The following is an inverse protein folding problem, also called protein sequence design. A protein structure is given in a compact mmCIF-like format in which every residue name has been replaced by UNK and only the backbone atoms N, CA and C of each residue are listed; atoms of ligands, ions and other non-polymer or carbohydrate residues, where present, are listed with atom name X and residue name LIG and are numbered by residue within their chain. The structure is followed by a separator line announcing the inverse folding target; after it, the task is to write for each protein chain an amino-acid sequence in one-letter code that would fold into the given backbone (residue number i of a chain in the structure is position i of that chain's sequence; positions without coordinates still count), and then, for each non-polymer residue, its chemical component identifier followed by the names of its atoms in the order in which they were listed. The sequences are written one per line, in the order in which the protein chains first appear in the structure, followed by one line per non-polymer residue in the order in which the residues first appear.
data_IF_841406671027
#
_entry.id   IF_841406671027
#
_cell.length_a   1.000
_cell.length_b   1.000
_cell.length_c   1.000
_cell.angle_alpha   90.00
_cell.angle_beta   90.00
_cell.angle_gamma   90.00
#
_symmetry.space_group_name_H-M   'P 1'
#
loop_
_entity.id
_entity.type
_entity.pdbx_description
1 polymer ?
#
# COMPACT_ATOMS: atom_id res chain seq x y z
N UNK A 1 -25.79 -12.75 7.10
CA UNK A 1 -25.16 -11.84 6.14
C UNK A 1 -25.12 -10.18 6.68
N UNK A 2 -23.97 -9.52 6.98
CA UNK A 2 -24.56 -8.49 8.05
C UNK A 2 -23.37 -7.41 6.97
N UNK A 3 -23.97 -6.42 6.94
CA UNK A 3 -23.52 -4.98 6.24
C UNK A 3 -22.87 -4.08 7.06
N UNK A 4 -21.65 -3.56 7.27
CA UNK A 4 -21.33 -2.84 8.12
C UNK A 4 -20.95 -1.19 6.95
N UNK A 5 -21.14 -0.36 7.23
CA UNK A 5 -20.73 0.77 6.74
C UNK A 5 -19.90 1.68 7.93
N UNK A 6 -18.86 2.11 7.48
CA UNK A 6 -18.21 2.71 8.53
C UNK A 6 -17.21 4.15 7.93
N UNK A 7 -16.64 5.50 8.44
CA UNK A 7 -15.96 6.00 7.87
C UNK A 7 -14.58 5.49 8.41
N UNK A 8 -13.57 5.76 7.75
CA UNK A 8 -12.08 5.65 8.48
C UNK A 8 -11.99 6.23 10.06
N UNK A 9 -12.58 6.95 10.37
CA UNK A 9 -12.63 7.26 11.84
C UNK A 9 -13.54 6.43 12.84
N UNK A 10 -14.53 6.26 12.41
CA UNK A 10 -15.49 4.92 12.89
C UNK A 10 -15.26 3.14 13.01
N UNK A 11 -14.51 3.10 12.00
CA UNK A 11 -14.07 2.15 11.78
C UNK A 11 -12.24 2.03 12.78
N UNK A 12 -11.87 2.75 13.36
CA UNK A 12 -10.51 2.53 14.65
C UNK A 12 -11.21 2.20 15.71
N UNK A 13 -10.74 0.85 16.06
CA UNK A 13 -10.86 0.00 17.24
C UNK A 13 -12.03 -0.65 16.97
N UNK A 14 -12.58 -1.05 16.15
CA UNK A 14 -12.96 -1.90 15.86
C UNK A 14 -12.69 -3.33 15.27
N UNK A 15 -11.80 -4.11 15.99
CA UNK A 15 -11.71 -5.52 15.12
C UNK A 15 -12.35 -6.28 14.62
N UNK A 16 -12.91 -6.33 12.95
CA UNK A 16 -13.86 -6.96 12.55
C UNK A 16 -13.10 -7.63 11.79
N UNK A 17 -12.90 -9.31 12.34
CA UNK A 17 -12.53 -10.33 11.49
C UNK A 17 -13.01 -10.86 10.29
N UNK A 18 -12.32 -11.03 9.27
CA UNK A 18 -13.58 -11.89 8.23
C UNK A 18 -14.22 -11.37 7.55
N UNK A 19 -14.29 -10.11 7.07
CA UNK A 19 -14.84 -9.28 5.93
C UNK A 19 -14.43 -9.63 4.67
N UNK A 20 -16.29 -10.58 4.26
CA UNK A 20 -16.01 -10.85 2.73
C UNK A 20 -15.79 -9.60 1.63
N UNK A 21 -16.28 -8.97 1.79
CA UNK A 21 -16.80 -7.79 0.67
C UNK A 21 -16.09 -5.81 1.23
N UNK A 22 -14.78 -5.59 0.57
CA UNK A 22 -14.74 -4.38 1.08
C UNK A 22 -15.75 -3.22 -0.28
N UNK A 23 -16.15 -2.38 0.34
CA UNK A 23 -16.39 -1.26 -0.72
C UNK A 23 -16.14 0.16 -0.30
N UNK A 24 -15.41 0.75 -0.96
CA UNK A 24 -14.50 2.27 -1.34
C UNK A 24 -15.37 3.25 -1.74
N UNK A 25 -16.47 3.64 -0.96
CA UNK A 25 -17.47 4.44 -1.78
C UNK A 25 -16.54 5.62 -2.07
N UNK A 26 -15.99 6.19 -1.09
CA UNK A 26 -15.14 7.14 -1.48
C UNK A 26 -13.26 7.01 -1.47
N UNK A 27 -12.74 6.93 -2.64
CA UNK A 27 -11.00 6.66 -2.06
C UNK A 27 -10.66 7.38 -1.34
N UNK A 28 -9.56 6.57 -0.77
CA UNK A 28 -8.69 7.51 0.46
C UNK A 28 -7.81 8.22 -0.14
N UNK A 29 -7.14 8.74 0.78
CA UNK A 29 -6.14 9.89 0.87
C UNK A 29 -5.35 9.47 -0.01
N UNK A 30 -4.82 8.68 0.11
CA UNK A 30 -3.52 7.76 -0.36
C UNK A 30 -3.81 6.50 -0.92
N UNK A 31 -2.31 5.93 -2.06
CA UNK A 31 -2.70 4.35 -2.35
C UNK A 31 -2.17 3.70 -1.58
N UNK A 32 -1.94 3.54 -0.24
CA UNK A 32 -1.65 2.99 0.86
C UNK A 32 -2.51 2.90 1.76
N UNK A 33 -3.42 3.99 2.01
CA UNK A 33 -4.40 3.57 3.07
C UNK A 33 -5.30 2.76 2.23
N UNK A 34 -5.50 2.71 1.25
CA UNK A 34 -6.11 2.02 0.14
C UNK A 34 -5.73 0.29 0.56
N UNK A 35 -4.58 0.00 0.56
CA UNK A 35 -4.25 -1.45 0.55
C UNK A 35 -4.64 -1.72 1.64
N UNK A 36 -4.39 -0.81 2.66
CA UNK A 36 -4.41 -0.96 4.07
C UNK A 36 -6.20 -1.41 4.21
N UNK A 37 -6.98 -0.80 3.92
CA UNK A 37 -8.21 -0.71 3.98
C UNK A 37 -8.80 -2.20 3.29
N UNK A 38 -8.24 -2.81 2.42
CA UNK A 38 -8.75 -3.87 1.39
C UNK A 38 -7.75 -4.90 2.27
N UNK A 39 -7.28 -5.04 2.65
CA UNK A 39 -6.17 -6.06 3.65
C UNK A 39 -7.29 -6.75 4.66
N UNK A 40 -8.53 -6.01 5.19
CA UNK A 40 -9.19 -6.25 6.08
C UNK A 40 -10.15 -7.85 5.36
N UNK A 41 -10.19 -7.73 3.95
CA UNK A 41 -10.61 -8.78 3.28
C UNK A 41 -9.70 -9.81 2.70
N UNK A 42 -9.96 -10.91 2.69
CA UNK A 42 -9.01 -12.02 1.73
C UNK A 42 -7.47 -12.45 2.98
N UNK A 43 -8.27 -12.82 4.24
CA UNK A 43 -7.06 -13.05 4.97
C UNK A 43 -6.92 -14.26 5.28
N UNK A 44 -6.29 -15.52 5.79
CA UNK A 44 -6.18 -16.84 6.14
C UNK A 44 -6.01 -17.60 4.97
N UNK A 45 -5.98 -17.37 3.49
CA UNK A 45 -6.10 -18.16 2.48
C UNK A 45 -7.47 -17.98 1.59
N UNK A 46 -8.63 -17.50 2.22
CA UNK A 46 -9.66 -17.03 1.78
C UNK A 46 -9.49 -15.86 0.67
N UNK A 47 -10.72 -15.94 0.31
CA UNK A 47 -10.33 -15.23 -1.47
C UNK A 47 -11.53 -13.56 -0.54
N UNK A 48 -10.75 -12.58 -1.50
CA UNK A 48 -11.95 -11.35 -0.36
C UNK A 48 -12.00 -10.44 -1.61
N UNK A 49 -12.88 -9.84 -1.94
CA UNK A 49 -13.61 -9.04 -2.77
C UNK A 49 -13.61 -7.45 -2.16
N UNK A 50 -12.62 -6.41 -3.28
CA UNK A 50 -12.88 -5.07 -3.18
C UNK A 50 -13.19 -4.43 -4.69
N UNK A 51 -14.03 -3.51 -4.33
CA UNK A 51 -14.71 -2.28 -5.15
C UNK A 51 -14.37 -0.91 -4.73
N UNK A 52 -13.17 -0.09 -5.25
CA UNK A 52 -13.16 0.87 -4.98
C UNK A 52 -14.20 1.73 -6.36
N UNK A 53 -14.54 2.87 -5.70
CA UNK A 53 -15.09 4.10 -6.51
C UNK A 53 -13.88 5.17 -6.58
N UNK A 54 -13.54 5.52 -8.12
CA UNK A 54 -13.13 6.68 -8.53
C UNK A 54 -13.72 7.28 -8.77
N UNK A 55 -13.01 8.72 -8.59
CA UNK A 55 -13.85 10.21 -9.38
C UNK A 55 -12.61 10.89 -9.49
N UNK A 56 -13.04 11.81 -10.41
CA UNK A 56 -12.33 12.97 -10.92
C UNK A 56 -11.39 13.71 -10.05
N UNK A 57 -11.95 13.83 -9.06
CA UNK A 57 -11.13 14.00 -7.46
C UNK A 57 -9.84 13.40 -7.21
N UNK A 58 -9.82 12.32 -7.67
CA UNK A 58 -8.90 11.51 -7.41
C UNK A 58 -8.18 10.77 -8.74
N UNK A 59 -8.27 11.47 -9.30
CA UNK A 59 -7.49 11.13 -10.96
C UNK A 59 -5.72 10.94 -10.46
N UNK A 60 -5.31 11.71 -9.77
CA UNK A 60 -3.93 11.93 -9.21
C UNK A 60 -3.40 10.89 -8.49
N UNK A 61 -4.10 9.31 -8.36
CA UNK A 61 -3.96 8.38 -7.29
C UNK A 61 -3.86 7.51 -8.50
N UNK A 62 -5.13 7.67 -9.50
CA UNK A 62 -5.04 6.50 -10.74
C UNK A 62 -3.76 5.90 -11.48
N UNK A 63 -2.88 6.64 -10.96
CA UNK A 63 -1.56 5.96 -12.00
C UNK A 63 -0.84 4.86 -10.67
N UNK A 64 -1.06 5.23 -9.58
CA UNK A 64 -0.11 4.28 -8.26
C UNK A 64 -1.39 3.31 -8.26
N UNK A 65 -2.57 4.09 -8.16
CA UNK A 65 -3.48 2.33 -8.25
C UNK A 65 -3.35 1.14 -9.31
N UNK A 66 -2.96 1.71 -10.30
CA UNK A 66 -2.99 0.97 -11.60
C UNK A 66 -1.70 -0.10 -11.41
N UNK A 67 -0.09 0.95 -11.08
CA UNK A 67 0.63 0.04 -10.29
C UNK A 67 0.27 -1.22 -9.51
N UNK A 68 -0.68 -1.15 -8.62
CA UNK A 68 -0.61 -1.61 -7.39
C UNK A 68 -1.53 -2.75 -8.34
N UNK A 69 -2.73 -3.01 -9.06
CA UNK A 69 -3.37 -3.70 -9.54
C UNK A 69 -2.65 -4.65 -10.18
N UNK A 70 -1.48 -4.01 -11.06
CA UNK A 70 -0.39 -4.78 -11.89
C UNK A 70 0.43 -5.75 -11.47
N UNK A 71 0.32 -5.20 -9.92
CA UNK A 71 1.46 -6.01 -9.04
C UNK A 71 0.96 -6.78 -8.71
N UNK A 72 -0.26 -6.70 -8.09
CA UNK A 72 -1.15 -7.98 -8.05
C UNK A 72 -2.07 -9.22 -8.90
N UNK A 73 -1.22 -8.89 -10.19
CA UNK A 73 -2.15 -9.20 -11.18
C UNK A 73 -3.34 -9.46 -11.46
N UNK A 74 -4.03 -8.03 -11.33
CA UNK A 74 -5.30 -7.71 -11.62
C UNK A 74 -5.59 -7.58 -12.91
N UNK A 75 -6.99 -7.51 -13.51
CA UNK A 75 -6.85 -6.71 -14.72
C UNK A 75 -7.54 -5.38 -14.38
N UNK A 76 -6.62 -4.55 -15.14
CA UNK A 76 -7.00 -3.26 -14.99
C UNK A 76 -8.00 -2.67 -16.16
N UNK A 77 -9.33 -1.91 -15.22
CA UNK A 77 -10.06 -1.31 -16.31
C UNK A 77 -9.61 -0.23 -17.34
N UNK A 78 -10.12 0.10 -18.43
CA UNK A 78 -9.69 0.44 -19.13
C UNK A 78 -9.96 1.95 -19.19
N UNK A 79 -11.15 2.45 -18.18
CA UNK A 79 -11.44 3.59 -17.36
C UNK A 79 -11.15 3.79 -16.78
N UNK A 80 -10.15 3.36 -15.91
CA UNK A 80 -8.95 3.70 -15.30
C UNK A 80 -7.71 4.46 -15.77
N UNK A 81 -7.47 3.82 -16.85
CA UNK A 81 -6.47 4.20 -17.82
C UNK A 81 -6.36 5.29 -18.71
N UNK A 82 -7.93 6.42 -18.66
CA UNK A 82 -8.16 6.93 -18.84
C UNK A 82 -8.04 8.61 -18.09
N UNK A 83 -7.97 7.89 -16.77
CA UNK A 83 -7.47 8.94 -15.77
C UNK A 83 -6.07 9.90 -15.96
N UNK A 84 -5.26 8.69 -16.66
CA UNK A 84 -3.65 9.68 -16.63
C UNK A 84 -2.97 8.60 -15.89
N UNK A 85 -2.04 8.06 -16.21
CA UNK A 85 -1.57 6.92 -14.95
C UNK A 85 0.28 8.03 -15.01
N UNK A 86 0.29 9.01 -14.50
CA UNK A 86 0.52 10.32 -13.90
C UNK A 86 1.28 9.91 -12.75
N UNK A 87 2.13 8.94 -12.46
CA UNK A 87 2.53 9.06 -11.23
C UNK A 87 3.09 9.93 -10.64
N UNK A 88 3.24 11.10 -9.79
CA UNK A 88 3.80 12.14 -9.51
C UNK A 88 5.23 11.51 -8.57
N UNK A 89 6.60 11.44 -8.97
CA UNK A 89 7.39 10.98 -8.04
C UNK A 89 7.46 11.55 -6.65
N UNK A 90 6.88 10.71 -5.96
CA UNK A 90 6.66 10.92 -4.12
C UNK A 90 8.51 10.90 -3.74
N UNK A 91 9.13 11.91 -3.35
CA UNK A 91 10.34 11.89 -3.30
C UNK A 91 9.73 11.18 -1.94
N UNK A 92 10.59 9.98 -1.40
CA UNK A 92 10.35 9.74 0.30
C UNK A 92 10.75 10.98 1.16
N UNK A 93 9.89 11.63 1.86
CA UNK A 93 11.00 12.08 2.59
C UNK A 93 11.74 12.05 3.88
N UNK A 94 11.75 10.37 3.62
CA UNK A 94 12.90 9.66 5.19
C UNK A 94 13.85 9.44 4.50
N UNK A 95 14.15 9.20 3.04
CA UNK A 95 15.33 8.85 2.50
C UNK A 95 16.42 10.45 1.92
N UNK A 96 15.30 11.10 1.57
CA UNK A 96 15.72 12.31 0.75
C UNK A 96 16.26 13.33 1.98
N UNK A 97 15.94 13.48 2.50
CA UNK A 97 16.75 14.48 3.64
C UNK A 97 18.48 13.64 4.08
N UNK A 98 18.68 12.78 4.25
CA UNK A 98 20.17 12.47 4.51
C UNK A 98 21.36 11.92 3.36
N UNK A 99 20.92 12.12 2.18
CA UNK A 99 21.73 11.61 1.32
C UNK A 99 22.53 12.80 0.68
N UNK A 100 22.19 13.89 0.86
CA UNK A 100 23.10 15.25 0.22
C UNK A 100 24.66 14.76 1.09
N UNK A 101 25.51 14.76 0.48
CA UNK A 101 27.07 14.00 0.22
C UNK A 101 27.47 13.32 1.16
N UNK A 102 27.55 11.74 0.56
CA UNK A 102 29.02 11.56 1.23
C UNK A 102 29.91 11.55 -0.46
N UNK A 103 30.98 12.45 -0.38
CA UNK A 103 32.01 12.32 -1.55
C UNK A 103 32.46 10.88 -1.53
N UNK A 104 32.83 10.80 -2.22
CA UNK A 104 33.27 9.50 -3.00
C UNK A 104 34.78 8.87 -2.23
N UNK A 105 34.97 9.83 -1.15
CA UNK A 105 36.21 9.23 -0.84
C UNK A 105 35.79 8.39 0.99
N UNK A 106 34.40 8.09 1.21
CA UNK A 106 34.10 7.79 2.05
C UNK A 106 34.32 6.39 2.48
N UNK A 107 35.60 5.60 3.72
CA UNK A 107 35.19 4.48 3.80
C UNK A 107 34.47 3.32 3.84
N UNK A 108 34.73 2.14 3.11
CA UNK A 108 33.69 1.24 3.09
C UNK A 108 33.15 0.31 4.24
N UNK A 109 31.93 0.84 4.49
CA UNK A 109 31.44 0.05 5.98
C UNK A 109 32.23 -1.80 6.21
N UNK A 110 32.82 -1.67 6.81
CA UNK A 110 33.36 -3.32 7.03
C UNK A 110 32.06 -4.13 7.68
N UNK A 111 31.80 -4.78 6.85
CA UNK A 111 30.75 -6.10 7.19
C UNK A 111 31.40 -6.89 8.27
N UNK A 112 31.01 -6.78 9.16
CA UNK A 112 30.83 -7.91 10.65
C UNK A 112 30.16 -8.94 10.00
N UNK A 113 31.11 -9.84 10.50
CA UNK A 113 29.70 -11.29 9.86
C UNK A 113 29.05 -11.52 11.28
N UNK A 114 27.99 -11.97 11.54
CA UNK A 114 27.65 -11.98 12.66
C UNK A 114 28.33 -13.98 12.64
N UNK A 115 28.96 -14.59 13.35
CA UNK A 115 29.14 -15.75 13.18
C UNK A 115 28.52 -15.89 14.35
N UNK A 116 27.81 -17.04 14.17
CA UNK A 116 26.62 -17.73 14.95
C UNK A 116 27.51 -18.68 15.25
N UNK A 117 27.99 -18.37 17.00
CA UNK A 117 28.34 -19.60 17.58
C UNK A 117 27.92 -20.00 18.94
N UNK A 118 26.53 -20.70 18.47
CA UNK A 118 25.91 -21.48 19.53
C UNK A 118 26.78 -22.61 19.60
N UNK A 119 27.95 -22.73 20.84
CA UNK A 119 28.56 -23.89 22.04
C UNK A 119 28.54 -23.76 23.07
N UNK A 120 28.46 -24.89 23.71
CA UNK A 120 27.97 -25.11 25.15
C UNK A 120 29.06 -25.06 26.35
N UNK A 121 28.63 -24.70 27.17
CA UNK A 121 29.16 -25.22 28.54
C UNK A 121 28.78 -24.41 29.69
#
# INVERSE_FOLDING_TARGET
MYLQVATDIAARGLDIPDVEVVINYSFPLTTEDYVHRIGRTGQAGKKGVSHPFLTNHNKALAGELVNVLREARQVVPDALLKFGTHVKKKESKLYGAHFREISADAPKAKKIPFNNSDDQG
#
